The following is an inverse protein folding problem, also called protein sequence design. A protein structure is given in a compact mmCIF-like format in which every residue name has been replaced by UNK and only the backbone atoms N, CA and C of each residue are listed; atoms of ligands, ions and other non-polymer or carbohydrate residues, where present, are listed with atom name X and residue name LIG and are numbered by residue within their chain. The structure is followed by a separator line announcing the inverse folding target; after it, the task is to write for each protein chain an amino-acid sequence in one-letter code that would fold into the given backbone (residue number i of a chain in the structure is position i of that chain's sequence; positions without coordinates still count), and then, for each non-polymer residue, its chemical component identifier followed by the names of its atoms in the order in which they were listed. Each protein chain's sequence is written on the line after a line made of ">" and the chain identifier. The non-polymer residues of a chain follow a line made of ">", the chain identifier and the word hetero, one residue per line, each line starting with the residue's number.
data_IF_873003981808
#
_entry.id   IF_873003981808
#
_cell.length_a   1.000
_cell.length_b   1.000
_cell.length_c   1.000
_cell.angle_alpha   90.00
_cell.angle_beta   90.00
_cell.angle_gamma   90.00
#
_symmetry.space_group_name_H-M   'P 1'
#
loop_
_entity.id
_entity.type
_entity.pdbx_description
1 polymer ?
#
# COMPACT_ATOMS: atom_id res chain seq x y z
N UNK A 1 3.27 33.94 5.83
CA UNK A 1 4.42 32.74 5.19
C UNK A 1 5.38 33.50 5.34
N UNK A 2 6.37 33.47 5.73
CA UNK A 2 7.63 34.92 5.93
C UNK A 2 8.93 33.96 5.90
N UNK A 3 8.87 33.03 5.80
CA UNK A 3 9.95 32.26 6.54
C UNK A 3 10.95 32.52 4.84
N UNK A 4 12.19 32.76 4.85
CA UNK A 4 12.73 32.93 3.31
C UNK A 4 12.91 31.57 2.97
N UNK A 5 12.30 31.13 2.04
CA UNK A 5 12.55 30.22 1.40
C UNK A 5 13.79 29.44 1.24
N UNK A 6 14.55 28.23 1.30
CA UNK A 6 15.68 27.88 1.30
C UNK A 6 15.63 28.20 -0.17
N UNK A 7 17.45 28.19 -0.41
CA UNK A 7 18.07 28.39 -1.57
C UNK A 7 18.13 27.26 -2.39
N UNK A 8 18.07 26.98 -3.55
CA UNK A 8 17.74 25.90 -4.44
C UNK A 8 19.09 24.81 -3.91
N UNK A 9 20.20 25.24 -3.99
CA UNK A 9 21.00 24.65 -3.17
C UNK A 9 20.92 23.62 -2.04
N UNK A 10 20.80 24.51 -0.99
CA UNK A 10 20.11 23.92 0.33
C UNK A 10 19.64 22.90 -0.19
N UNK A 11 18.14 22.70 -0.67
CA UNK A 11 17.13 21.87 -0.66
C UNK A 11 17.68 20.27 -1.23
N UNK A 12 18.56 20.73 -2.28
CA UNK A 12 19.59 19.17 -3.52
C UNK A 12 19.98 19.08 -2.48
N UNK A 13 21.30 19.74 -1.39
CA UNK A 13 21.98 19.20 -0.71
C UNK A 13 21.69 18.42 0.50
N UNK A 14 20.25 18.57 1.04
CA UNK A 14 19.01 17.99 2.17
C UNK A 14 18.39 17.24 1.31
N UNK A 15 18.21 17.07 0.21
CA UNK A 15 17.38 15.78 -0.29
C UNK A 15 17.24 14.81 -0.04
N UNK A 16 18.33 14.43 0.45
CA UNK A 16 18.32 12.97 0.72
C UNK A 16 18.03 12.52 2.45
N UNK A 17 18.17 13.57 2.99
CA UNK A 17 17.76 13.71 4.55
C UNK A 17 16.54 14.34 4.57
N UNK A 18 15.86 15.02 3.45
CA UNK A 18 14.44 14.99 3.87
C UNK A 18 13.38 13.90 2.96
N UNK A 19 13.69 13.70 1.93
CA UNK A 19 12.82 13.11 1.65
C UNK A 19 13.41 11.29 1.47
N UNK A 20 13.60 10.59 2.47
CA UNK A 20 13.41 9.52 2.65
C UNK A 20 12.24 8.86 3.70
N UNK A 21 12.42 7.85 3.81
CA UNK A 21 11.18 6.56 4.02
C UNK A 21 10.88 7.25 5.81
N UNK A 22 12.31 7.29 6.82
CA UNK A 22 12.07 7.55 8.01
C UNK A 22 11.37 9.06 8.39
N UNK A 23 12.14 9.91 7.50
CA UNK A 23 11.22 11.34 8.03
C UNK A 23 9.80 11.50 7.12
N UNK A 24 9.32 11.05 6.39
CA UNK A 24 8.23 10.44 6.03
C UNK A 24 7.42 9.93 6.87
N UNK A 25 7.76 9.09 7.25
CA UNK A 25 7.09 7.73 8.58
C UNK A 25 6.94 8.88 9.63
N UNK A 26 8.14 9.41 10.26
CA UNK A 26 7.38 10.45 11.30
C UNK A 26 6.77 11.75 10.84
N UNK A 27 6.73 12.03 10.01
CA UNK A 27 5.56 12.88 9.46
C UNK A 27 4.28 12.69 9.08
N UNK A 28 4.16 11.38 8.67
CA UNK A 28 3.08 10.67 8.71
C UNK A 28 1.99 10.49 9.79
N UNK A 29 3.24 9.80 11.13
CA UNK A 29 2.98 9.47 12.93
C UNK A 29 2.21 10.80 13.77
N UNK A 30 3.09 11.97 13.28
CA UNK A 30 2.90 13.19 13.84
C UNK A 30 1.39 13.83 13.01
N UNK A 31 0.99 13.39 12.25
CA UNK A 31 -0.44 14.05 11.49
C UNK A 31 -1.30 13.67 12.59
N UNK A 32 -0.86 11.76 13.13
CA UNK A 32 -1.82 11.38 14.22
C UNK A 32 -2.02 12.25 15.34
N UNK A 33 -0.74 13.50 16.13
CA UNK A 33 -0.87 13.88 17.17
C UNK A 33 -1.80 15.41 16.58
N UNK A 34 -2.26 15.78 15.42
CA UNK A 34 -2.88 16.66 15.61
C UNK A 34 -4.28 16.58 16.27
N UNK A 35 -4.78 17.83 16.86
CA UNK A 35 -5.83 18.05 17.85
C UNK A 35 -7.38 17.46 17.07
N UNK A 36 -7.61 17.63 16.07
CA UNK A 36 -8.60 17.23 15.03
C UNK A 36 -8.42 15.53 14.86
N UNK A 37 -7.32 14.77 14.76
CA UNK A 37 -7.21 13.68 14.71
C UNK A 37 -7.71 12.83 15.51
N UNK A 38 -7.54 13.13 17.12
CA UNK A 38 -8.19 12.85 18.00
C UNK A 38 -9.77 12.85 17.89
N UNK A 39 -10.18 13.81 17.51
CA UNK A 39 -11.92 14.18 17.49
C UNK A 39 -12.37 13.75 16.15
N UNK A 40 -11.51 12.94 15.23
CA UNK A 40 -12.44 12.77 14.29
C UNK A 40 -11.78 11.14 13.63
N UNK A 41 -10.69 10.39 14.23
CA UNK A 41 -9.97 9.13 13.93
C UNK A 41 -10.90 8.08 15.15
N UNK A 42 -10.98 6.92 14.95
CA UNK A 42 -11.24 6.14 16.17
C UNK A 42 -9.93 4.92 15.76
N UNK A 43 -9.91 4.43 16.88
CA UNK A 43 -9.16 2.55 17.37
C UNK A 43 -9.72 1.66 17.51
N UNK A 44 -11.11 1.91 17.29
CA UNK A 44 -11.66 0.17 17.27
C UNK A 44 -12.01 -0.67 15.99
N UNK A 45 -12.38 0.23 15.27
CA UNK A 45 -12.25 -0.54 13.61
C UNK A 45 -11.68 -0.12 12.07
N UNK A 46 -11.25 -0.88 11.59
CA UNK A 46 -10.22 -0.59 10.74
C UNK A 46 -10.90 -1.48 9.65
N UNK A 47 -10.03 -0.81 8.30
CA UNK A 47 -9.76 -1.82 6.80
C UNK A 47 -8.71 -2.35 6.89
N UNK A 48 -8.49 -3.31 6.33
CA UNK A 48 -6.91 -3.37 5.45
C UNK A 48 -7.04 -4.09 3.83
N UNK A 49 -5.84 -3.79 3.26
CA UNK A 49 -6.02 -3.83 2.00
C UNK A 49 -5.07 -3.51 1.47
N UNK A 50 -4.21 -4.62 0.16
CA UNK A 50 -3.21 -4.40 -0.55
C UNK A 50 -3.54 -4.15 -2.06
N UNK A 51 -2.90 -3.17 -2.55
CA UNK A 51 -2.81 -2.85 -4.31
C UNK A 51 -1.34 -2.47 -4.83
N UNK A 52 -1.65 -3.40 -5.85
CA UNK A 52 -0.16 -3.06 -6.70
C UNK A 52 0.03 -1.41 -7.31
N UNK A 53 1.38 -1.35 -7.40
CA UNK A 53 1.96 -0.18 -7.79
C UNK A 53 3.07 -0.37 -8.89
N UNK A 54 2.57 0.31 -10.05
CA UNK A 54 3.00 -0.42 -11.48
C UNK A 54 4.44 0.22 -11.02
N UNK A 55 5.73 -0.65 -11.73
CA UNK A 55 6.86 0.26 -11.51
C UNK A 55 6.74 0.96 -13.20
N UNK A 56 7.82 1.54 -13.11
CA UNK A 56 8.40 2.72 -14.55
C UNK A 56 9.33 1.71 -15.15
N UNK A 57 9.43 0.57 -15.27
CA UNK A 57 10.28 -0.77 -15.72
C UNK A 57 9.46 -1.29 -16.95
N UNK A 58 10.44 -1.62 -18.07
CA UNK A 58 9.76 -2.31 -19.44
C UNK A 58 9.83 -3.80 -19.02
N UNK A 59 9.19 -4.84 -19.70
CA UNK A 59 9.44 -6.03 -19.68
C UNK A 59 10.51 -6.39 -20.35
N UNK A 60 10.97 -5.80 -21.04
CA UNK A 60 12.74 -5.40 -21.76
C UNK A 60 14.01 -5.90 -20.97
N UNK A 61 13.33 -4.95 -19.98
CA UNK A 61 14.21 -4.75 -19.28
C UNK A 61 14.57 -5.92 -17.70
N UNK A 62 13.80 -6.87 -17.37
CA UNK A 62 13.40 -8.07 -16.86
C UNK A 62 14.04 -8.98 -17.47
N UNK A 63 15.67 -9.03 -17.55
CA UNK A 63 16.57 -10.35 -17.88
C UNK A 63 16.95 -11.32 -16.95
N UNK A 64 17.71 -12.54 -17.48
CA UNK A 64 17.94 -13.58 -16.28
C UNK A 64 18.81 -12.85 -15.43
N UNK A 65 19.18 -13.17 -14.23
CA UNK A 65 19.88 -12.58 -13.15
C UNK A 65 21.15 -13.38 -13.66
N UNK A 66 21.33 -14.88 -13.94
CA UNK A 66 22.50 -15.48 -14.30
C UNK A 66 23.68 -15.00 -15.22
N UNK A 67 23.13 -14.06 -16.28
CA UNK A 67 23.87 -13.52 -17.39
C UNK A 67 23.10 -14.35 -18.67
N UNK A 68 22.96 -13.57 -20.00
CA UNK A 68 22.56 -13.72 -21.14
C UNK A 68 22.62 -12.52 -21.95
N UNK A 69 23.23 -12.30 -22.89
CA UNK A 69 23.61 -11.75 -23.78
C UNK A 69 22.39 -10.40 -23.72
N UNK A 70 22.57 -9.30 -23.54
CA UNK A 70 22.09 -8.16 -24.31
C UNK A 70 22.07 -8.64 -25.41
N UNK A 71 20.43 -8.72 -26.45
CA UNK A 71 20.56 -8.78 -27.72
C UNK A 71 21.31 -7.30 -28.51
N UNK A 72 22.47 -7.78 -29.18
CA UNK A 72 23.11 -6.60 -29.55
C UNK A 72 22.63 -6.65 -31.43
N UNK A 73 21.25 -5.35 -31.00
CA UNK A 73 21.24 -4.86 -32.43
C UNK A 73 21.87 -3.84 -32.70
N UNK A 74 22.31 -3.04 -31.62
CA UNK A 74 23.09 -1.79 -31.62
C UNK A 74 21.86 -0.41 -31.39
N UNK A 75 20.70 -0.80 -31.24
CA UNK A 75 19.71 -0.15 -31.14
C UNK A 75 19.51 0.37 -29.62
N UNK A 76 19.19 1.23 -29.30
CA UNK A 76 18.33 2.08 -27.79
C UNK A 76 17.18 1.09 -27.09
N UNK A 77 16.43 0.35 -28.69
CA UNK A 77 15.23 -0.71 -27.87
C UNK A 77 15.52 -1.80 -28.65
N UNK A 78 16.09 -3.10 -28.63
CA UNK A 78 16.55 -3.88 -29.23
C UNK A 78 15.00 -4.67 -29.47
N UNK A 79 14.72 -5.33 -30.40
CA UNK A 79 13.53 -6.13 -30.52
C UNK A 79 13.86 -7.56 -29.62
N UNK A 80 13.17 -7.47 -29.14
CA UNK A 80 13.10 -8.86 -27.76
C UNK A 80 11.66 -9.59 -28.35
N UNK A 81 12.03 -10.98 -28.93
CA UNK A 81 11.05 -11.98 -28.95
C UNK A 81 10.99 -13.13 -27.71
N UNK A 82 9.93 -12.65 -27.05
CA UNK A 82 9.61 -13.19 -25.86
C UNK A 82 8.70 -14.26 -25.70
N UNK A 83 8.64 -14.80 -27.27
CA UNK A 83 7.81 -16.03 -27.03
C UNK A 83 8.25 -17.58 -26.33
N UNK A 84 7.57 -17.87 -25.90
CA UNK A 84 8.34 -19.12 -25.84
C UNK A 84 8.69 -19.25 -24.45
N UNK A 85 9.59 -18.38 -24.03
CA UNK A 85 10.25 -18.27 -23.02
C UNK A 85 9.75 -17.77 -21.15
N UNK A 86 9.88 -18.82 -20.74
CA UNK A 86 9.00 -18.86 -19.05
C UNK A 86 9.59 -17.65 -18.19
N UNK A 87 9.03 -16.76 -17.59
CA UNK A 87 9.69 -15.31 -16.84
C UNK A 87 9.37 -15.52 -16.03
N UNK A 88 9.97 -15.32 -14.84
CA UNK A 88 9.46 -15.37 -13.36
C UNK A 88 10.70 -14.54 -12.51
N UNK A 89 10.35 -14.61 -11.51
CA UNK A 89 10.71 -13.70 -10.41
C UNK A 89 12.20 -13.97 -9.55
N UNK A 90 11.88 -15.82 -9.78
CA UNK A 90 12.84 -16.33 -9.62
C UNK A 90 14.26 -16.15 -10.35
N UNK A 91 14.14 -16.48 -11.84
CA UNK A 91 15.00 -16.41 -12.46
C UNK A 91 15.21 -15.45 -13.40
N UNK A 92 14.33 -14.14 -13.17
CA UNK A 92 14.65 -13.35 -14.04
C UNK A 92 14.38 -11.63 -12.93
N UNK A 93 14.65 -10.62 -13.47
CA UNK A 93 15.14 -8.93 -12.72
C UNK A 93 15.22 -7.91 -13.76
N UNK A 94 14.31 -7.30 -12.81
CA UNK A 94 14.92 -5.92 -13.95
C UNK A 94 15.83 -5.08 -13.63
N UNK A 95 16.72 -4.93 -14.67
CA UNK A 95 17.89 -4.06 -15.10
C UNK A 95 17.27 -2.21 -14.63
N UNK A 96 16.31 -1.85 -14.47
CA UNK A 96 15.20 -0.63 -14.28
C UNK A 96 15.07 -0.17 -12.82
N UNK A 97 14.34 -1.75 -12.18
CA UNK A 97 14.05 -1.62 -11.02
C UNK A 97 14.41 -2.37 -10.30
N UNK A 98 15.61 -3.15 -9.75
CA UNK A 98 15.47 -4.42 -9.21
C UNK A 98 15.28 -4.89 -8.34
N UNK A 99 14.18 -4.11 -7.58
CA UNK A 99 13.19 -4.52 -6.64
C UNK A 99 12.14 -4.70 -7.01
N UNK A 100 11.55 -4.40 -8.28
CA UNK A 100 10.10 -4.40 -8.77
C UNK A 100 10.30 -6.09 -9.12
N UNK A 101 8.55 -6.93 -9.13
CA UNK A 101 8.29 -7.73 -8.98
C UNK A 101 7.38 -8.29 -10.29
N UNK A 102 7.68 -9.22 -11.40
CA UNK A 102 6.56 -10.05 -12.22
C UNK A 102 5.43 -9.67 -11.13
N UNK A 103 4.81 -9.20 -11.65
CA UNK A 103 2.84 -9.70 -11.08
C UNK A 103 1.42 -9.74 -11.88
N UNK A 104 0.87 -10.28 -11.63
CA UNK A 104 -0.16 -10.06 -11.92
C UNK A 104 -1.05 -10.40 -11.27
N UNK A 105 -2.56 -9.51 -11.12
CA UNK A 105 -3.62 -9.17 -10.26
C UNK A 105 -4.84 -10.03 -10.53
N UNK A 106 -4.81 -10.81 -11.88
CA UNK A 106 -5.73 -11.75 -11.64
C UNK A 106 -5.49 -12.64 -13.29
N UNK A 107 -5.70 -13.85 -13.19
CA UNK A 107 -5.87 -15.24 -14.43
C UNK A 107 -5.65 -14.43 -15.99
N UNK A 108 -6.59 -13.17 -15.95
CA UNK A 108 -6.24 -12.72 -17.18
C UNK A 108 -5.67 -11.19 -17.74
N UNK A 109 -4.92 -10.54 -16.36
CA UNK A 109 -4.63 -10.08 -16.40
C UNK A 109 -3.22 -9.51 -17.14
N UNK A 110 -2.80 -8.43 -17.74
CA UNK A 110 -1.08 -8.27 -18.17
C UNK A 110 -0.66 -8.75 -17.13
N UNK A 111 0.81 -9.48 -17.22
CA UNK A 111 1.44 -9.20 -16.03
C UNK A 111 3.04 -8.06 -16.15
N UNK A 112 2.86 -7.42 -15.03
CA UNK A 112 3.71 -6.07 -14.95
C UNK A 112 4.72 -6.26 -14.05
N UNK A 113 5.49 -5.23 -13.95
CA UNK A 113 6.66 -5.02 -12.66
C UNK A 113 6.09 -4.19 -12.44
N UNK A 114 5.69 -4.95 -10.45
CA UNK A 114 5.17 -3.63 -9.75
C UNK A 114 5.54 -4.07 -8.05
N UNK A 115 5.84 -3.20 -7.59
CA UNK A 115 5.94 -3.20 -5.93
C UNK A 115 4.12 -3.37 -5.24
N UNK A 116 4.18 -4.10 -4.09
CA UNK A 116 3.01 -3.45 -3.09
C UNK A 116 2.70 -2.37 -2.23
N UNK A 117 1.65 -1.92 -2.22
CA UNK A 117 2.12 -1.13 -1.27
C UNK A 117 0.32 -1.54 -0.85
N UNK A 118 0.27 -1.33 1.00
CA UNK A 118 -0.43 -1.67 1.88
C UNK A 118 -1.42 -0.86 2.98
N UNK A 119 -2.45 -1.01 3.07
CA UNK A 119 -2.85 0.13 3.55
C UNK A 119 -4.06 -0.13 5.21
N UNK A 120 -3.77 0.55 5.89
CA UNK A 120 -5.32 0.80 6.95
C UNK A 120 -5.70 1.74 7.16
N UNK A 121 -6.86 1.27 7.50
CA UNK A 121 -7.98 2.70 7.50
C UNK A 121 -9.07 2.70 8.31
N UNK A 122 -8.91 3.54 8.97
CA UNK A 122 -9.61 3.73 10.16
C UNK A 122 -11.39 3.76 9.21
N UNK A 123 -12.68 3.16 10.36
CA UNK A 123 -14.29 2.90 9.93
C UNK A 123 -14.79 4.41 10.16
N UNK A 124 -14.65 5.16 11.26
CA UNK A 124 -15.27 5.97 11.63
C UNK A 124 -15.53 7.28 10.05
N UNK A 125 -13.87 7.72 10.16
CA UNK A 125 -14.26 8.82 8.62
C UNK A 125 -13.17 8.19 7.89
N UNK A 126 -12.53 7.53 7.23
CA UNK A 126 -12.15 6.56 6.27
C UNK A 126 -10.88 7.72 6.18
N UNK A 127 -10.19 7.92 7.23
CA UNK A 127 -8.45 8.26 7.41
C UNK A 127 -7.54 6.50 7.85
N UNK A 128 -6.25 7.22 6.74
CA UNK A 128 -5.51 5.95 6.81
C UNK A 128 -4.44 6.25 8.07
N UNK A 129 -4.44 5.25 8.81
CA UNK A 129 -4.08 5.07 9.70
C UNK A 129 -2.12 4.93 10.05
N UNK A 130 -2.52 3.90 8.71
CA UNK A 130 -1.17 2.92 8.68
C UNK A 130 -0.65 2.43 7.06
N UNK A 131 0.62 2.75 6.40
CA UNK A 131 0.91 2.33 5.57
C UNK A 131 2.33 1.22 5.24
N UNK A 132 2.11 0.37 4.23
CA UNK A 132 3.57 -0.61 4.27
C UNK A 132 3.77 -0.58 2.81
N UNK A 133 5.22 -0.81 2.27
CA UNK A 133 5.48 -1.15 0.89
C UNK A 133 6.18 -2.53 0.89
N UNK A 134 6.19 -3.53 0.26
CA UNK A 134 6.48 -4.79 -0.05
C UNK A 134 6.91 -4.91 -0.81
N UNK A 135 7.96 -5.89 -1.52
CA UNK A 135 7.68 -6.62 -2.58
C UNK A 135 6.35 -7.25 -2.74
N UNK A 136 5.94 -7.74 -3.97
CA UNK A 136 5.42 -8.63 -4.56
C UNK A 136 5.39 -9.89 -4.75
N UNK A 137 5.07 -10.81 -3.32
CA UNK A 137 4.86 -11.91 -3.37
C UNK A 137 3.97 -12.92 -2.66
N UNK A 138 3.24 -14.04 -2.65
CA UNK A 138 2.60 -14.73 -2.59
C UNK A 138 2.34 -14.42 -0.84
N UNK A 139 2.82 -13.75 0.04
CA UNK A 139 2.57 -13.98 1.50
C UNK A 139 2.80 -12.55 1.49
N UNK A 140 3.54 -11.93 1.42
CA UNK A 140 3.82 -10.11 1.75
C UNK A 140 2.43 -9.64 2.30
N UNK A 141 1.54 -9.81 1.26
CA UNK A 141 -0.02 -8.82 2.26
C UNK A 141 -0.60 -9.63 3.03
N UNK A 142 -0.47 -10.93 4.03
CA UNK A 142 -0.63 -11.30 4.95
C UNK A 142 0.51 -11.00 5.98
N UNK A 143 1.36 -11.02 5.65
CA UNK A 143 2.69 -10.03 6.49
C UNK A 143 2.55 -9.13 6.93
N UNK A 144 2.64 -8.06 6.32
CA UNK A 144 2.53 -6.78 5.69
C UNK A 144 1.29 -6.10 6.77
N UNK A 145 -0.19 -7.05 6.58
CA UNK A 145 -1.40 -6.54 7.46
C UNK A 145 -1.32 -6.89 8.72
N UNK A 146 -0.17 -8.07 9.66
CA UNK A 146 -0.35 -8.62 10.52
C UNK A 146 0.79 -7.39 11.11
N UNK A 147 1.85 -6.72 10.37
CA UNK A 147 2.69 -6.28 11.06
C UNK A 147 2.17 -4.36 11.59
N UNK A 148 1.43 -4.41 10.33
CA UNK A 148 0.85 -2.78 10.59
C UNK A 148 -0.51 -3.05 11.65
N UNK A 149 -1.16 -4.21 12.00
CA UNK A 149 -2.13 -4.15 13.05
C UNK A 149 -1.56 -4.90 14.06
N UNK A 150 -0.14 -4.96 14.48
CA UNK A 150 0.79 -5.31 15.59
C UNK A 150 1.09 -3.79 16.03
N UNK A 151 1.48 -3.02 14.97
CA UNK A 151 1.87 -1.59 15.56
C UNK A 151 0.75 -0.59 15.74
N UNK A 152 -0.27 -0.77 14.87
CA UNK A 152 -0.80 0.27 15.02
C UNK A 152 -2.36 0.30 16.12
N UNK A 153 -3.37 -1.13 15.93
CA UNK A 153 -4.30 -2.10 16.09
C UNK A 153 -4.04 -2.09 17.64
N UNK A 154 -4.71 -2.14 18.92
CA UNK A 154 -5.41 -2.27 19.80
C UNK A 154 -5.99 -3.08 20.32
N UNK A 155 -6.02 -4.22 21.21
CA UNK A 155 -6.45 -5.41 21.65
C UNK A 155 -7.89 -4.89 22.07
N UNK A 156 -9.05 -5.86 21.03
CA UNK A 156 -10.02 -5.52 21.38
C UNK A 156 -10.63 -5.11 19.91
N UNK A 157 -9.47 -4.65 19.25
CA UNK A 157 -10.28 -3.92 17.68
C UNK A 157 -11.02 -4.86 17.13
N UNK A 158 -11.19 -4.54 15.69
CA UNK A 158 -11.62 -5.02 14.86
C UNK A 158 -11.15 -4.99 13.52
N UNK A 159 -10.95 -5.60 12.37
CA UNK A 159 -10.33 -5.39 11.13
C UNK A 159 -10.84 -6.52 10.07
N UNK A 160 -11.43 -5.32 9.00
CA UNK A 160 -12.31 -6.06 7.91
C UNK A 160 -11.06 -5.70 6.67
N UNK A 161 -11.67 -7.17 5.69
CA UNK A 161 -10.64 -7.31 4.79
C UNK A 161 -11.60 -8.41 4.12
N UNK A 162 -10.69 -8.35 2.51
CA UNK A 162 -11.26 -8.76 1.29
C UNK A 162 -11.32 -10.93 1.87
N UNK A 163 -12.15 -11.43 0.64
CA UNK A 163 -12.18 -12.63 0.41
C UNK A 163 -10.97 -13.03 0.44
N UNK A 164 -9.85 -12.82 0.55
CA UNK A 164 -8.53 -13.32 -0.09
C UNK A 164 -7.82 -13.75 1.18
N UNK A 165 -8.36 -12.65 2.16
CA UNK A 165 -7.32 -12.47 3.90
C UNK A 165 -8.23 -14.45 4.50
N UNK A 166 -9.00 -14.73 3.94
CA UNK A 166 -10.14 -15.45 4.68
C UNK A 166 -8.83 -16.71 4.28
N UNK A 167 -7.33 -16.89 5.31
CA UNK A 167 -6.68 -17.65 5.48
C UNK A 167 -6.40 -17.62 6.77
N UNK A 168 -6.28 -19.46 6.79
CA UNK A 168 -5.63 -19.58 8.46
C UNK A 168 -4.32 -18.94 9.44
N UNK A 169 -3.56 -18.73 8.58
CA UNK A 169 -2.44 -17.88 8.69
C UNK A 169 -2.94 -16.61 9.39
N UNK A 170 -3.33 -15.86 8.50
CA UNK A 170 -4.47 -14.51 8.73
C UNK A 170 -5.42 -14.57 9.77
N UNK A 171 -6.48 -15.21 9.74
CA UNK A 171 -7.14 -15.79 11.24
C UNK A 171 -6.74 -15.58 12.29
N UNK A 172 -5.40 -16.35 12.55
CA UNK A 172 -4.86 -16.83 13.86
C UNK A 172 -3.98 -15.80 14.08
N UNK A 173 -3.07 -15.18 13.55
CA UNK A 173 -2.30 -13.90 13.87
C UNK A 173 -3.09 -12.64 14.00
N UNK A 174 -4.32 -12.52 13.36
CA UNK A 174 -5.17 -11.38 14.06
C UNK A 174 -6.13 -11.31 15.20
N UNK A 175 -6.19 -12.90 15.81
CA UNK A 175 -6.67 -13.20 16.64
C UNK A 175 -5.46 -13.53 18.13
N UNK A 176 -4.26 -13.54 17.81
CA UNK A 176 -2.88 -13.69 18.58
C UNK A 176 -3.03 -12.51 18.98
N UNK A 177 -3.06 -11.20 17.84
CA UNK A 177 -3.19 -9.82 18.38
C UNK A 177 -4.17 -9.29 19.23
N UNK A 178 -5.40 -10.20 19.36
CA UNK A 178 -6.48 -9.81 19.85
C UNK A 178 -7.45 -9.20 19.31
N UNK A 179 -6.69 -9.12 17.92
CA UNK A 179 -7.95 -8.39 17.01
C UNK A 179 -8.88 -9.30 16.53
N UNK A 180 -10.07 -8.86 16.15
CA UNK A 180 -11.16 -9.80 15.68
C UNK A 180 -11.27 -9.48 13.76
N UNK A 181 -10.94 -10.13 13.17
CA UNK A 181 -11.01 -10.73 12.24
C UNK A 181 -12.09 -10.44 11.38
N UNK A 182 -13.02 -9.36 11.15
CA UNK A 182 -14.03 -9.55 9.91
C UNK A 182 -13.75 -9.37 8.83
N UNK A 183 -13.26 -10.28 8.55
CA UNK A 183 -12.81 -10.81 6.96
C UNK A 183 -13.87 -11.50 6.03
N UNK A 184 -14.03 -11.22 4.67
CA UNK A 184 -15.18 -11.80 4.26
C UNK A 184 -14.89 -13.19 3.77
N UNK A 185 -16.16 -14.22 4.16
CA UNK A 185 -16.46 -15.40 4.45
C UNK A 185 -16.21 -16.25 3.00
N UNK A 186 -15.32 -17.42 2.90
CA UNK A 186 -15.68 -18.34 1.84
C UNK A 186 -16.67 -19.12 1.51
N UNK A 187 -17.15 -19.43 0.93
CA UNK A 187 -18.29 -20.10 1.06
C UNK A 187 -17.82 -21.89 0.95
N UNK A 188 -16.68 -22.22 1.40
CA UNK A 188 -16.08 -23.30 1.22
C UNK A 188 -14.82 -23.23 2.02
N UNK A 189 -14.49 -24.13 3.40
CA UNK A 189 -12.74 -24.23 4.18
C UNK A 189 -12.51 -22.73 4.39
N UNK A 190 -13.54 -22.24 4.90
CA UNK A 190 -13.33 -20.87 5.49
C UNK A 190 -12.54 -20.81 6.79
N UNK A 191 -11.29 -19.90 6.78
CA UNK A 191 -10.76 -19.48 8.14
C UNK A 191 -11.77 -18.80 9.51
N UNK A 192 -12.87 -18.17 8.71
CA UNK A 192 -13.54 -17.37 9.98
C UNK A 192 -14.96 -18.24 10.15
N UNK A 193 -15.18 -18.34 11.37
CA UNK A 193 -16.03 -18.70 11.85
C UNK A 193 -17.62 -18.19 12.84
N UNK A 194 -18.23 -18.58 12.93
CA UNK A 194 -19.86 -17.73 13.41
C UNK A 194 -19.68 -17.08 14.36
N UNK A 195 -18.46 -17.42 15.34
CA UNK A 195 -18.39 -16.33 16.43
C UNK A 195 -18.01 -15.32 15.95
N UNK A 196 -17.63 -15.07 14.52
CA UNK A 196 -17.15 -13.50 14.40
C UNK A 196 -18.38 -13.15 13.41
N UNK A 197 -18.83 -14.11 12.78
CA UNK A 197 -19.81 -13.55 11.59
C UNK A 197 -21.55 -12.96 11.99
N UNK A 198 -21.73 -13.75 13.26
CA UNK A 198 -23.04 -13.55 13.90
C UNK A 198 -23.41 -12.39 14.17
N UNK A 199 -22.22 -11.51 14.33
CA UNK A 199 -22.29 -10.19 15.25
C UNK A 199 -22.80 -8.73 14.17
N UNK A 200 -23.57 -8.08 14.40
CA UNK A 200 -24.02 -6.69 13.58
C UNK A 200 -22.56 -6.22 13.54
N UNK A 201 -21.93 -5.98 13.97
CA UNK A 201 -20.59 -5.25 13.61
C UNK A 201 -19.85 -5.66 12.61
N UNK A 202 -19.54 -7.41 12.30
CA UNK A 202 -18.81 -7.92 11.07
C UNK A 202 -20.02 -7.56 9.43
N UNK A 203 -21.30 -7.14 9.53
CA UNK A 203 -22.15 -6.95 8.41
C UNK A 203 -21.66 -5.52 8.44
N UNK A 204 -21.66 -4.62 8.97
CA UNK A 204 -21.41 -3.61 9.31
C UNK A 204 -19.92 -2.75 8.52
N UNK A 205 -18.50 -3.51 9.41
CA UNK A 205 -17.24 -3.78 8.68
C UNK A 205 -17.20 -4.32 7.43
N UNK A 206 -18.32 -4.78 6.39
CA UNK A 206 -18.16 -5.21 5.48
C UNK A 206 -18.75 -4.42 4.29
N UNK A 207 -19.58 -3.51 5.14
CA UNK A 207 -19.82 -2.42 3.87
C UNK A 207 -18.54 -1.41 3.97
N UNK A 208 -18.78 -1.07 5.06
CA UNK A 208 -17.80 0.13 5.24
C UNK A 208 -15.69 -0.21 4.89
N UNK A 209 -15.89 -1.58 4.99
CA UNK A 209 -13.85 -1.95 4.22
C UNK A 209 -14.13 -1.31 2.77
N UNK A 210 -15.26 -1.34 1.87
CA UNK A 210 -14.89 -1.01 0.61
C UNK A 210 -14.55 0.65 0.61
N UNK A 211 -14.61 1.74 1.54
CA UNK A 211 -14.19 2.98 1.53
C UNK A 211 -12.75 3.03 0.95
N UNK A 212 -12.08 1.94 2.16
CA UNK A 212 -10.78 1.77 1.32
C UNK A 212 -9.76 2.12 0.21
N UNK A 213 -10.48 1.95 -1.11
CA UNK A 213 -10.95 1.97 -2.68
C UNK A 213 -10.58 3.50 -2.66
N UNK A 214 -11.49 4.55 -1.76
CA UNK A 214 -11.30 5.84 -2.19
C UNK A 214 -9.83 6.18 -2.02
N UNK A 215 -9.36 6.01 -0.72
CA UNK A 215 -7.88 6.28 -0.87
C UNK A 215 -6.58 5.60 -1.45
N UNK A 216 -7.10 4.36 -2.01
CA UNK A 216 -5.95 4.00 -3.17
C UNK A 216 -6.77 4.55 -4.88
N UNK A 217 -7.53 5.22 -4.92
CA UNK A 217 -8.29 5.92 -6.01
C UNK A 217 -7.87 6.71 -6.37
N UNK A 218 -7.29 7.80 -4.60
CA UNK A 218 -7.06 9.11 -4.79
C UNK A 218 -5.40 9.24 -4.68
N UNK A 219 -4.91 8.02 -4.16
CA UNK A 219 -3.50 7.89 -3.99
C UNK A 219 -3.11 7.75 -5.91
N UNK A 220 -3.66 6.86 -6.26
CA UNK A 220 -3.27 6.95 -7.99
C UNK A 220 -3.44 7.64 -8.98
N UNK A 221 -4.62 8.14 -8.65
CA UNK A 221 -4.93 9.56 -9.58
C UNK A 221 -4.49 11.05 -9.05
N UNK A 222 -4.60 11.12 -7.80
CA UNK A 222 -4.14 12.68 -7.83
C UNK A 222 -2.90 12.30 -6.96
N UNK A 223 -2.43 11.58 -5.64
CA UNK A 223 -0.73 11.24 -5.34
C UNK A 223 -0.18 10.59 -6.75
N UNK A 224 -0.25 10.75 -7.53
CA UNK A 224 0.45 10.44 -9.04
C UNK A 224 1.06 8.52 -8.76
N UNK A 225 0.89 7.67 -7.89
CA UNK A 225 1.04 6.94 -7.87
C UNK A 225 0.40 5.23 -8.70
N UNK A 226 -0.08 5.48 -9.85
CA UNK A 226 -0.76 5.17 -10.68
C UNK A 226 0.24 4.09 -11.13
N UNK A 227 1.67 4.85 -11.63
CA UNK A 227 2.80 4.04 -12.02
C UNK A 227 4.14 4.68 -11.44
N UNK A 228 4.93 4.16 -10.28
CA UNK A 228 5.96 5.00 -10.01
C UNK A 228 6.99 4.93 -10.93
N UNK A 229 7.67 6.17 -10.77
CA UNK A 229 8.81 6.66 -11.55
C UNK A 229 10.12 6.74 -10.83
N UNK A 230 9.85 6.17 -9.16
CA UNK A 230 11.13 6.22 -7.99
C UNK A 230 11.42 4.65 -7.92
N UNK A 231 12.97 4.49 -8.28
CA UNK A 231 13.43 3.16 -7.94
C UNK A 231 13.79 2.35 -6.93
N UNK A 232 13.35 1.41 -6.35
CA UNK A 232 13.26 0.27 -5.10
C UNK A 232 12.13 1.39 -4.32
N UNK A 233 12.35 0.35 -2.57
CA UNK A 233 11.14 -0.05 -2.40
C UNK A 233 11.26 1.44 -1.14
N UNK A 234 12.63 1.84 -0.65
CA UNK A 234 12.36 2.91 0.54
C UNK A 234 12.36 4.40 -0.68
N UNK A 235 12.54 4.40 -1.62
CA UNK A 235 11.69 5.90 -2.08
C UNK A 235 10.11 5.76 -2.28
N UNK A 236 9.65 4.73 -2.72
CA UNK A 236 8.06 4.33 -3.23
C UNK A 236 7.46 4.79 -1.70
N UNK A 237 8.06 3.79 -0.38
CA UNK A 237 7.60 4.01 0.67
C UNK A 237 7.63 5.27 1.61
N UNK A 238 8.64 6.24 0.89
CA UNK A 238 8.65 7.85 1.35
C UNK A 238 7.18 8.36 1.04
N UNK A 239 6.90 8.25 -0.81
CA UNK A 239 6.28 8.71 -1.65
C UNK A 239 4.66 8.04 -1.26
N UNK A 240 4.62 6.87 -0.95
CA UNK A 240 3.24 6.40 -0.18
C UNK A 240 2.91 6.75 1.12
N UNK A 241 3.76 7.69 2.34
CA UNK A 241 3.36 7.72 3.34
C UNK A 241 3.27 9.19 3.09
N UNK A 242 3.89 10.02 2.31
CA UNK A 242 3.95 11.37 2.36
C UNK A 242 2.12 11.77 1.42
N UNK A 243 1.72 10.61 0.23
CA UNK A 243 0.65 10.71 -0.41
C UNK A 243 -0.29 10.30 0.03
N UNK A 244 -0.44 10.02 1.46
CA UNK A 244 -1.32 9.20 2.62
C UNK A 244 -1.92 10.53 4.02
N UNK A 245 -0.14 10.67 3.53
CA UNK A 245 -0.49 12.17 4.64
C UNK A 245 -0.94 13.45 4.23
N UNK A 246 -0.97 13.88 3.04
CA UNK A 246 -1.99 14.34 2.51
C UNK A 246 -3.04 14.60 2.19
N UNK A 247 -3.45 12.69 1.95
CA UNK A 247 -4.78 12.85 1.98
C UNK A 247 -5.65 13.12 3.43
N UNK A 248 -5.06 12.41 4.52
CA UNK A 248 -5.28 12.74 5.67
C UNK A 248 -6.10 13.72 6.10
N UNK A 249 -5.03 14.96 6.10
CA UNK A 249 -4.64 16.28 5.65
C UNK A 249 -5.73 16.93 5.45
N UNK A 250 -6.20 16.52 3.94
CA UNK A 250 -7.27 17.20 2.90
C UNK A 250 -8.99 16.72 3.61
N UNK A 251 -8.62 15.32 4.07
CA UNK A 251 -9.61 14.65 5.02
C UNK A 251 -10.22 15.16 6.12
N UNK A 252 -9.40 15.53 6.97
CA UNK A 252 -9.19 16.25 8.43
C UNK A 252 -9.83 17.67 8.14
N UNK A 253 -9.23 18.85 7.41
CA UNK A 253 -9.61 19.98 6.65
C UNK A 253 -10.93 20.01 6.28
N UNK A 254 -11.99 18.98 5.63
CA UNK A 254 -13.14 18.72 5.69
C UNK A 254 -13.96 18.70 6.49
N UNK A 255 -13.47 17.21 7.38
CA UNK A 255 -14.11 17.50 8.71
C UNK A 255 -14.26 18.55 9.75
N UNK A 256 -12.82 18.93 9.88
CA UNK A 256 -12.64 20.41 10.49
C UNK A 256 -13.63 21.80 9.72
N UNK A 257 -13.80 21.71 8.51
CA UNK A 257 -14.31 22.86 8.31
C UNK A 257 -13.06 23.69 7.74
N UNK A 258 -11.67 23.49 7.80
CA UNK A 258 -11.38 24.29 7.73
C UNK A 258 -10.62 24.76 6.01
N UNK A 259 -11.06 23.79 5.40
CA UNK A 259 -11.50 23.89 3.82
C UNK A 259 -12.24 23.34 3.40
N UNK A 260 -12.78 24.23 2.24
CA UNK A 260 -14.23 23.50 1.18
C UNK A 260 -13.92 22.70 0.33
N UNK A 261 -12.68 21.85 0.29
CA UNK A 261 -12.79 20.94 -0.44
C UNK A 261 -12.82 19.73 -0.16
N UNK A 262 -13.83 19.26 -1.11
CA UNK A 262 -14.35 17.83 -1.49
C UNK A 262 -13.31 16.70 -1.38
N UNK A 263 -12.84 15.68 -0.69
CA UNK A 263 -12.34 14.03 -1.60
C UNK A 263 -13.74 13.73 -1.82
N UNK A 264 -13.67 13.26 -3.29
CA UNK A 264 -14.73 12.82 -3.96
C UNK A 264 -15.20 12.00 -3.47
#
# INVERSE_FOLDING_TARGET
>A
MDERMWDHSTFSQNRDRLFNQDVARLFFQRIKSLDEWSEYASDEHFSVDGTLIDAWASHKSFIKKDGGDPREDGTRNPDADFKGEKRSNATHQSTTDPEAKLARKSNGDASRLAHMAHTMMEHRNGLIVDVECTEFNGRAEVEATLEMLERTAKPGSTVGADKNYDQKRFVQGARELKVTPHVAHKRKGSAIDGRTTRHPGYATSQKIRKRIEEGFGWLKTVGGLRKTKLIGRAKLSAQLLLGFSVYNLIRLGSLSGWWRGSHV
#
